data_IF_997750770048
#
_entry.id   IF_997750770048
#
_cell.length_a   1.000
_cell.length_b   1.000
_cell.length_c   1.000
_cell.angle_alpha   90.00
_cell.angle_beta   90.00
_cell.angle_gamma   90.00
#
_symmetry.space_group_name_H-M   'P 1'
#
loop_
_entity.id
_entity.type
_entity.pdbx_description
1 polymer ?
#
# COMPACT_ATOMS: atom_id res chain seq x y z
N UNK A 1 -18.42 46.17 51.83
CA UNK A 1 -17.75 44.97 51.65
C UNK A 1 -18.11 44.42 50.21
N UNK A 2 -18.38 44.27 49.16
CA UNK A 2 -18.56 43.15 47.95
C UNK A 2 -17.87 42.33 47.61
N UNK A 3 -18.21 40.80 47.78
CA UNK A 3 -17.06 40.28 47.67
C UNK A 3 -17.90 39.62 46.12
N UNK A 4 -16.51 39.61 45.24
CA UNK A 4 -17.06 39.13 43.65
C UNK A 4 -16.57 37.78 43.82
N UNK A 5 -17.74 36.92 43.55
CA UNK A 5 -17.26 35.69 43.12
C UNK A 5 -17.24 35.60 41.89
N UNK A 6 -15.60 34.76 41.79
CA UNK A 6 -14.54 34.65 40.43
C UNK A 6 -15.71 33.22 39.78
N UNK A 7 -16.13 32.91 39.04
CA UNK A 7 -16.44 31.77 38.37
C UNK A 7 -15.56 31.52 37.50
N UNK A 8 -14.79 30.35 37.65
CA UNK A 8 -13.90 29.97 36.81
C UNK A 8 -14.66 29.16 35.71
N UNK A 9 -14.77 28.90 34.63
CA UNK A 9 -15.81 28.31 33.72
C UNK A 9 -14.33 27.60 33.55
N UNK A 10 -14.42 25.98 33.67
CA UNK A 10 -13.59 24.78 33.12
C UNK A 10 -13.85 24.48 31.57
N UNK A 11 -13.55 25.19 30.59
CA UNK A 11 -13.38 24.58 29.79
C UNK A 11 -13.01 23.21 29.22
N UNK A 12 -13.75 22.22 29.10
CA UNK A 12 -12.82 21.01 28.79
C UNK A 12 -13.11 20.75 27.53
N UNK A 13 -11.59 21.30 26.80
CA UNK A 13 -11.56 21.17 25.76
C UNK A 13 -11.29 19.39 25.46
N UNK A 14 -12.02 18.75 24.95
CA UNK A 14 -12.37 17.32 24.71
C UNK A 14 -11.76 17.79 23.11
N UNK A 15 -10.21 17.26 23.78
CA UNK A 15 -9.49 16.78 21.85
C UNK A 15 -9.82 15.96 21.55
N UNK A 16 -10.44 15.76 20.14
CA UNK A 16 -10.99 14.54 19.11
C UNK A 16 -9.63 14.46 18.64
N UNK A 17 -9.14 13.32 19.13
CA UNK A 17 -8.13 12.52 18.70
C UNK A 17 -8.74 11.81 17.41
N UNK A 18 -8.25 12.45 16.14
CA UNK A 18 -7.98 11.76 14.90
C UNK A 18 -7.29 10.74 14.96
N UNK A 19 -7.75 9.44 14.92
CA UNK A 19 -7.11 8.15 14.63
C UNK A 19 -7.43 8.47 13.34
N UNK A 20 -5.87 8.43 12.97
CA UNK A 20 -4.86 8.13 11.51
C UNK A 20 -5.31 7.30 11.57
N UNK A 21 -5.38 6.14 10.74
CA UNK A 21 -5.55 5.13 10.32
C UNK A 21 -4.42 4.87 9.69
N UNK A 22 -3.18 4.03 10.19
CA UNK A 22 -1.75 4.50 9.61
C UNK A 22 -2.42 3.74 8.18
N UNK A 23 -1.99 4.96 7.08
CA UNK A 23 -1.99 3.64 5.62
C UNK A 23 -1.16 2.53 5.51
N UNK A 24 -1.06 1.93 5.47
CA UNK A 24 -0.32 0.43 4.93
C UNK A 24 -0.36 0.33 3.92
N UNK A 25 0.65 -0.51 3.16
CA UNK A 25 0.66 -0.72 2.00
C UNK A 25 0.97 -2.53 2.60
N UNK A 26 0.36 -3.55 1.90
CA UNK A 26 0.70 -5.03 1.86
C UNK A 26 0.78 -5.36 0.62
N UNK A 27 1.38 -6.56 0.57
CA UNK A 27 1.11 -7.29 -0.77
C UNK A 27 0.48 -8.79 -0.22
N UNK A 28 -0.30 -9.07 -1.75
CA UNK A 28 -0.79 -10.00 -2.49
C UNK A 28 -0.01 -11.63 -1.79
N UNK A 29 -0.33 -12.15 -0.88
CA UNK A 29 0.53 -13.49 -0.40
C UNK A 29 0.14 -14.82 -1.62
N UNK A 30 -1.13 -14.87 -2.34
CA UNK A 30 -1.28 -15.63 -2.62
C UNK A 30 -2.24 -15.64 -4.50
N UNK A 31 -1.35 -16.36 -5.40
CA UNK A 31 -2.07 -16.46 -6.74
C UNK A 31 -3.49 -15.87 -6.81
N UNK A 32 -4.15 -16.19 -5.93
CA UNK A 32 -5.70 -16.48 -5.71
C UNK A 32 -6.25 -16.25 -4.76
N UNK A 33 -6.79 -14.21 -4.66
CA UNK A 33 -7.21 -14.28 -3.40
C UNK A 33 -9.15 -13.30 -3.24
N UNK A 34 -9.41 -13.75 -2.85
CA UNK A 34 -10.82 -13.70 -2.78
C UNK A 34 -11.17 -12.33 -2.03
N UNK A 35 -11.67 -11.24 -2.48
CA UNK A 35 -11.85 -10.03 -1.63
C UNK A 35 -13.64 -9.85 -1.62
N UNK A 36 -14.09 -9.54 -0.44
CA UNK A 36 -15.96 -9.91 -0.14
C UNK A 36 -16.10 -8.13 0.32
N UNK A 37 -17.33 -8.34 -0.03
CA UNK A 37 -17.88 -6.97 0.23
C UNK A 37 -18.16 -6.63 1.98
N UNK A 38 -17.72 -7.55 2.84
CA UNK A 38 -17.78 -6.90 4.16
C UNK A 38 -16.70 -8.43 4.87
N UNK A 39 -15.96 -8.07 6.32
CA UNK A 39 -15.19 -8.56 6.99
C UNK A 39 -15.66 -9.87 7.60
N UNK A 40 -15.82 -11.00 6.68
CA UNK A 40 -16.29 -12.15 7.53
C UNK A 40 -16.62 -12.97 6.02
N UNK A 41 -16.58 -14.36 6.18
CA UNK A 41 -16.75 -15.39 5.25
C UNK A 41 -18.37 -15.58 4.81
N UNK A 42 -19.57 -14.62 5.86
CA UNK A 42 -20.71 -15.07 5.79
C UNK A 42 -21.03 -13.99 4.34
N UNK A 43 -20.20 -12.65 4.19
CA UNK A 43 -20.14 -12.03 2.94
C UNK A 43 -20.13 -12.95 1.78
N UNK A 44 -20.96 -12.16 0.47
CA UNK A 44 -20.33 -12.47 -0.45
C UNK A 44 -18.94 -12.33 -1.16
N UNK A 45 -18.36 -13.25 -2.22
CA UNK A 45 -17.21 -12.63 -2.81
C UNK A 45 -17.38 -11.39 -3.85
N UNK A 46 -16.75 -10.15 -3.71
CA UNK A 46 -16.75 -9.10 -4.08
C UNK A 46 -16.37 -8.99 -6.02
N UNK A 47 -14.79 -9.47 -5.91
CA UNK A 47 -14.12 -9.90 -6.97
C UNK A 47 -12.68 -10.78 -6.36
N UNK A 48 -12.21 -11.39 -8.02
CA UNK A 48 -10.88 -12.31 -7.31
C UNK A 48 -9.77 -11.36 -7.78
N UNK A 49 -8.84 -11.38 -7.22
CA UNK A 49 -7.36 -10.81 -7.38
C UNK A 49 -6.45 -12.08 -7.95
N UNK A 50 -5.95 -12.39 -9.12
CA UNK A 50 -5.17 -13.86 -10.23
C UNK A 50 -3.58 -13.55 -10.05
N UNK A 51 -2.89 -12.23 -8.95
CA UNK A 51 -1.79 -12.00 -8.94
C UNK A 51 -0.89 -12.08 -7.51
N UNK A 52 -0.31 -13.08 -7.76
CA UNK A 52 0.69 -13.01 -6.39
C UNK A 52 1.34 -11.34 -6.37
N UNK A 53 2.34 -10.79 -5.24
CA UNK A 53 3.05 -9.91 -4.91
C UNK A 53 1.77 -8.68 -5.27
N UNK A 54 0.79 -8.63 -5.23
CA UNK A 54 0.05 -7.46 -6.05
C UNK A 54 0.16 -6.97 -5.11
N UNK A 55 0.22 -5.40 -5.27
CA UNK A 55 0.37 -4.16 -3.85
C UNK A 55 -1.10 -3.68 -3.46
N UNK A 56 -1.55 -3.61 -2.30
CA UNK A 56 -3.10 -3.34 -1.96
C UNK A 56 -2.44 -2.22 -0.67
N UNK A 57 -3.56 -1.07 -0.56
CA UNK A 57 -3.11 -0.83 0.55
C UNK A 57 -4.53 -0.40 1.38
N UNK A 58 -4.12 -0.78 2.68
CA UNK A 58 -5.28 -1.06 3.91
C UNK A 58 -5.61 0.20 4.11
N UNK A 59 -6.84 0.06 4.18
CA UNK A 59 -7.64 1.26 4.43
C UNK A 59 -8.52 1.36 6.03
N UNK A 60 -8.52 0.19 6.45
CA UNK A 60 -9.50 -0.03 7.64
C UNK A 60 -9.26 -1.69 8.32
N UNK A 61 -9.41 -1.91 9.44
CA UNK A 61 -9.50 -3.40 10.18
C UNK A 61 -10.30 -3.91 10.72
N UNK A 62 -10.65 -4.84 10.97
CA UNK A 62 -11.83 -5.14 11.90
C UNK A 62 -11.57 -7.18 12.30
N UNK A 63 -11.20 -6.84 13.55
CA UNK A 63 -10.95 -8.26 13.62
C UNK A 63 -9.91 -9.13 13.03
N UNK A 64 -9.62 -9.94 12.01
CA UNK A 64 -9.13 -11.13 11.20
C UNK A 64 -9.06 -10.32 9.43
N UNK A 65 -9.85 -9.01 9.35
CA UNK A 65 -9.99 -8.69 8.32
C UNK A 65 -9.30 -7.39 8.05
N UNK A 66 -9.18 -6.90 6.82
CA UNK A 66 -8.43 -5.64 5.81
C UNK A 66 -9.10 -5.20 5.14
N UNK A 67 -9.53 -4.31 5.22
CA UNK A 67 -10.35 -3.50 4.22
C UNK A 67 -9.12 -2.98 3.01
N UNK A 68 -9.00 -3.18 2.15
CA UNK A 68 -8.08 -2.43 0.87
C UNK A 68 -8.53 -1.87 0.11
N UNK A 69 -8.00 -1.16 -0.20
CA UNK A 69 -7.99 -0.24 -1.76
C UNK A 69 -6.94 -0.65 -2.89
N UNK A 70 -7.21 -0.64 -3.86
CA UNK A 70 -6.41 -1.01 -5.32
C UNK A 70 -5.82 0.26 -6.25
N UNK A 71 -5.24 0.33 -6.73
CA UNK A 71 -4.97 1.45 -7.56
C UNK A 71 -6.01 1.86 -8.63
N UNK A 72 -6.99 1.44 -8.65
CA UNK A 72 -8.32 1.73 -9.63
C UNK A 72 -9.54 2.11 -8.65
N UNK A 73 -8.89 2.22 -7.22
CA UNK A 73 -10.14 2.83 -6.42
C UNK A 73 -11.10 1.34 -5.74
N UNK A 74 -11.22 0.14 -6.99
CA UNK A 74 -11.76 -0.80 -6.15
C UNK A 74 -11.37 -1.41 -4.56
N UNK A 75 -12.30 -1.28 -3.45
CA UNK A 75 -12.15 -1.66 -2.04
C UNK A 75 -12.61 -2.65 -1.87
N UNK A 76 -12.48 -3.28 -0.63
CA UNK A 76 -13.12 -4.68 -0.06
C UNK A 76 -12.45 -5.38 1.36
N UNK A 77 -13.14 -6.25 1.37
CA UNK A 77 -11.84 -6.86 2.37
C UNK A 77 -11.68 -8.28 1.69
N UNK A 78 -10.36 -8.56 2.82
CA UNK A 78 -9.28 -9.72 2.64
C UNK A 78 -9.33 -9.80 4.04
N UNK A 79 -9.31 -11.35 4.18
CA UNK A 79 -8.50 -12.07 5.18
C UNK A 79 -7.17 -12.10 5.65
N UNK A 80 -6.62 -11.73 6.73
CA UNK A 80 -4.98 -11.16 6.90
C UNK A 80 -4.43 -11.89 6.70
N UNK A 81 -4.62 -13.36 6.66
CA UNK A 81 -3.65 -14.73 6.17
C UNK A 81 -3.48 -14.64 4.79
N UNK A 82 -4.00 -13.77 3.86
CA UNK A 82 -3.78 -14.08 2.29
C UNK A 82 -2.96 -12.83 2.33
N UNK A 83 -2.43 -11.85 3.19
CA UNK A 83 -2.00 -10.78 2.96
C UNK A 83 -0.34 -10.73 3.57
N UNK A 84 0.77 -10.23 3.15
CA UNK A 84 1.95 -10.13 3.94
C UNK A 84 2.51 -9.09 3.71
N UNK A 85 3.85 -8.47 4.25
CA UNK A 85 4.44 -7.35 4.60
C UNK A 85 4.47 -6.63 2.44
N UNK A 86 4.38 -5.09 2.80
CA UNK A 86 4.80 -5.06 1.47
C UNK A 86 6.06 -5.72 1.24
N UNK A 87 6.15 -5.97 -0.79
CA UNK A 87 7.65 -6.59 -1.23
C UNK A 87 7.42 -6.12 -2.87
N UNK A 88 6.43 -5.02 -3.65
CA UNK A 88 6.38 -4.83 -4.55
C UNK A 88 5.54 -3.61 -4.94
N UNK A 89 5.90 -3.15 -6.19
CA UNK A 89 5.02 -1.79 -6.35
C UNK A 89 4.66 -1.81 -7.63
N UNK A 90 3.65 -0.99 -8.28
CA UNK A 90 3.32 -0.88 -9.90
C UNK A 90 3.63 -0.02 -10.02
N UNK A 91 4.64 0.72 -11.32
CA UNK A 91 4.70 1.82 -11.78
C UNK A 91 3.78 1.93 -12.89
N UNK A 92 3.07 3.41 -12.48
CA UNK A 92 2.24 4.33 -12.74
C UNK A 92 2.49 5.50 -13.90
N UNK A 93 3.47 4.98 -14.27
CA UNK A 93 4.45 5.61 -15.76
C UNK A 93 5.05 4.82 -16.31
N UNK A 94 5.24 5.14 -17.54
CA UNK A 94 6.71 4.21 -18.02
C UNK A 94 7.62 4.64 -17.61
N UNK A 95 8.94 3.39 -17.17
CA UNK A 95 10.23 3.64 -16.72
C UNK A 95 10.87 2.93 -17.56
N UNK A 96 12.43 2.67 -17.05
CA UNK A 96 13.81 2.27 -17.88
C UNK A 96 14.01 1.44 -16.64
N UNK A 97 14.72 -0.01 -17.01
CA UNK A 97 14.62 -0.72 -16.02
C UNK A 97 16.36 -0.59 -16.60
N UNK A 98 17.10 -0.12 -15.31
CA UNK A 98 18.86 -0.06 -15.24
C UNK A 98 20.19 -1.14 -14.87
N UNK A 99 20.72 -1.38 -15.47
CA UNK A 99 21.80 -1.90 -14.97
C UNK A 99 22.16 -2.08 -13.36
N UNK A 100 22.64 -0.61 -12.94
CA UNK A 100 23.02 -0.04 -12.33
C UNK A 100 21.69 1.11 -11.64
N UNK A 101 22.34 1.27 -9.84
CA UNK A 101 21.21 2.42 -9.86
C UNK A 101 22.08 3.92 -9.61
N UNK A 102 21.79 4.50 -11.00
CA UNK A 102 22.46 5.53 -11.82
C UNK A 102 21.65 5.79 -13.14
N UNK A 103 20.81 7.39 -13.53
CA UNK A 103 20.43 7.70 -15.15
C UNK A 103 21.16 7.46 -15.99
N UNK A 104 22.43 7.47 -15.66
CA UNK A 104 23.60 7.22 -16.51
C UNK A 104 24.20 5.67 -16.88
N UNK A 105 23.67 4.99 -16.34
CA UNK A 105 23.70 3.08 -16.32
C UNK A 105 23.12 2.99 -17.94
N UNK A 106 23.76 1.71 -17.80
CA UNK A 106 23.17 1.09 -19.20
C UNK A 106 21.41 1.10 -18.89
N UNK A 107 20.53 1.49 -19.98
CA UNK A 107 19.01 0.61 -20.00
C UNK A 107 19.20 -0.74 -20.52
N UNK A 108 18.59 -1.56 -19.62
CA UNK A 108 18.49 -2.94 -20.07
C UNK A 108 16.96 -3.33 -20.57
N UNK A 109 15.44 -2.30 -20.49
CA UNK A 109 14.54 -2.42 -20.70
C UNK A 109 13.77 -1.36 -20.72
N UNK A 110 12.77 -1.35 -21.57
CA UNK A 110 11.46 -0.33 -21.00
C UNK A 110 10.24 -1.04 -20.64
N UNK A 111 10.11 -0.26 -19.40
CA UNK A 111 8.71 -1.19 -18.63
C UNK A 111 7.23 -0.32 -18.78
N UNK A 112 6.56 -0.92 -19.60
CA UNK A 112 5.63 -0.36 -19.25
C UNK A 112 4.83 0.35 -18.30
N UNK A 113 3.84 1.21 -18.37
CA UNK A 113 2.80 1.21 -17.46
C UNK A 113 2.03 -0.13 -16.67
N UNK A 114 1.69 0.23 -15.29
CA UNK A 114 0.93 -0.67 -14.77
C UNK A 114 1.78 -2.22 -14.42
N UNK A 115 3.04 -2.18 -14.50
CA UNK A 115 3.72 -3.26 -14.79
C UNK A 115 4.51 -3.32 -13.54
N UNK A 116 4.14 -5.09 -12.52
CA UNK A 116 4.33 -5.25 -10.94
C UNK A 116 5.69 -5.64 -10.92
N UNK A 117 6.67 -5.20 -9.92
CA UNK A 117 8.10 -4.88 -9.85
C UNK A 117 7.77 -5.39 -8.15
N UNK A 118 8.14 -6.49 -8.48
CA UNK A 118 9.14 -7.34 -7.05
C UNK A 118 10.07 -6.76 -6.82
N UNK A 119 10.51 -6.14 -5.05
CA UNK A 119 11.50 -5.40 -4.80
C UNK A 119 12.17 -6.75 -4.45
N UNK A 120 13.70 -6.66 -4.43
CA UNK A 120 14.70 -7.23 -3.70
C UNK A 120 15.79 -6.59 -2.71
N UNK A 121 15.60 -5.39 -3.42
CA UNK A 121 16.63 -3.76 -2.00
C UNK A 121 16.13 -2.65 -2.50
N UNK A 122 16.39 -1.84 -1.75
CA UNK A 122 16.17 -0.21 -2.26
C UNK A 122 17.24 0.50 -1.75
N UNK A 123 18.14 1.35 -2.06
CA UNK A 123 19.31 2.49 -1.90
C UNK A 123 18.66 3.93 -2.92
N UNK A 124 18.41 4.76 -1.64
CA UNK A 124 18.34 6.51 -1.96
C UNK A 124 16.84 5.80 -2.80
N UNK A 125 16.30 6.62 -3.56
CA UNK A 125 15.71 6.74 -4.85
C UNK A 125 15.69 5.25 -5.71
N UNK A 126 16.31 4.42 -5.34
CA UNK A 126 16.81 3.36 -6.33
C UNK A 126 15.68 2.05 -6.03
N UNK A 127 15.23 1.15 -6.38
CA UNK A 127 15.30 -0.34 -6.04
C UNK A 127 15.55 -1.41 -6.98
N UNK A 128 16.44 -2.44 -6.58
CA UNK A 128 16.82 -3.41 -7.18
C UNK A 128 15.28 -4.09 -7.47
N UNK A 129 14.89 -4.60 -8.49
CA UNK A 129 13.46 -5.25 -8.59
C UNK A 129 13.54 -6.73 -10.04
N UNK A 130 12.85 -7.30 -9.51
CA UNK A 130 12.64 -7.88 -10.48
C UNK A 130 11.37 -8.17 -10.78
N UNK A 131 10.92 -8.70 -12.63
CA UNK A 131 9.66 -8.49 -13.51
C UNK A 131 9.93 -9.65 -14.43
N UNK A 132 8.59 -10.61 -14.56
CA UNK A 132 8.91 -11.42 -15.65
C UNK A 132 10.24 -11.90 -16.21
N UNK A 133 10.64 -12.26 -14.78
CA UNK A 133 12.09 -12.88 -15.73
C UNK A 133 13.17 -11.83 -15.57
N UNK A 134 13.21 -10.31 -15.94
CA UNK A 134 13.92 -9.65 -15.97
C UNK A 134 14.51 -8.79 -14.63
N UNK A 135 15.94 -8.41 -14.31
CA UNK A 135 16.14 -7.96 -13.07
C UNK A 135 17.00 -6.69 -13.42
N UNK A 136 17.24 -5.69 -12.47
CA UNK A 136 17.51 -4.58 -12.66
C UNK A 136 16.95 -3.19 -11.98
N UNK A 137 17.68 -2.39 -11.65
CA UNK A 137 17.65 -0.90 -11.05
C UNK A 137 16.64 -0.10 -11.50
N UNK A 138 15.72 0.17 -10.98
CA UNK A 138 14.24 1.53 -11.33
C UNK A 138 14.25 2.19 -10.42
N UNK A 139 14.29 3.72 -10.73
CA UNK A 139 14.09 4.88 -10.03
C UNK A 139 12.47 5.00 -9.54
N UNK A 140 12.51 5.30 -7.94
CA UNK A 140 11.26 5.47 -7.53
C UNK A 140 10.46 6.48 -7.16
N UNK A 141 9.80 6.82 -8.45
CA UNK A 141 9.23 7.87 -8.43
C UNK A 141 7.45 7.36 -9.35
N UNK A 142 6.67 8.20 -8.98
CA UNK A 142 5.54 7.80 -9.48
C UNK A 142 4.97 6.27 -9.17
N UNK A 143 4.74 5.52 -8.10
CA UNK A 143 4.84 4.18 -8.04
C UNK A 143 3.51 4.09 -6.84
N UNK A 144 3.21 2.70 -7.29
CA UNK A 144 1.81 2.73 -6.23
C UNK A 144 2.60 1.36 -5.76
N UNK A 145 2.53 1.87 -4.17
CA UNK A 145 3.47 0.78 -3.08
C UNK A 145 4.00 1.16 -2.31
N UNK A 146 4.60 0.57 -1.38
CA UNK A 146 5.76 0.94 -0.49
C UNK A 146 7.00 0.02 -0.96
N UNK A 147 7.96 0.85 -0.58
CA UNK A 147 9.40 0.38 -0.85
C UNK A 147 10.15 0.24 1.05
N UNK A 148 9.98 0.36 1.84
CA UNK A 148 9.96 0.12 3.18
C UNK A 148 9.40 -0.95 3.86
#
# INVERSE_FOLDING_TARGET
MKKIAIWFLCASILGVQLLNAEEKFLSLKKNKTNVRYGPGLDYPIKYIYRKINLPVKQIDKKENWRRIIFLDNNSGWIHWSQLKPSNSIINIEEKFLFKKPSNFSEPLAKLEKGRLLVIKKCEDNWCNITTDGYKGWVKIKNVWGSTK
#
